data_IF_195486531283
#
_entry.id   IF_195486531283
#
_cell.length_a   1.000
_cell.length_b   1.000
_cell.length_c   1.000
_cell.angle_alpha   90.00
_cell.angle_beta   90.00
_cell.angle_gamma   90.00
#
_symmetry.space_group_name_H-M   'P 1'
#
loop_
_entity.id
_entity.type
_entity.pdbx_description
1 polymer ?
#
# COMPACT_ATOMS: atom_id res chain seq x y z
N UNK A 1 21.38 -8.87 15.43
CA UNK A 1 20.89 -8.06 15.63
C UNK A 1 19.21 -8.53 16.52
N UNK A 2 18.61 -7.63 17.37
CA UNK A 2 17.83 -7.55 18.29
C UNK A 2 16.20 -6.79 17.19
N UNK A 3 14.87 -7.34 17.28
CA UNK A 3 13.88 -6.90 16.89
C UNK A 3 14.13 -5.79 17.29
N UNK A 4 13.71 -5.78 19.01
CA UNK A 4 13.83 -4.42 19.56
C UNK A 4 14.67 -3.33 19.24
N UNK A 5 15.93 -3.53 18.81
CA UNK A 5 17.10 -2.23 18.14
C UNK A 5 16.31 -1.51 16.90
N UNK A 6 15.41 -2.25 16.10
CA UNK A 6 14.95 -1.79 14.85
C UNK A 6 14.01 -0.31 15.34
N UNK A 7 14.46 0.41 14.56
CA UNK A 7 13.75 2.01 14.92
C UNK A 7 13.10 2.15 13.75
N UNK A 8 12.71 1.92 12.92
CA UNK A 8 11.77 2.25 12.03
C UNK A 8 11.97 1.02 10.26
N UNK A 9 10.76 0.85 10.14
CA UNK A 9 10.63 -0.39 8.54
C UNK A 9 10.35 0.66 7.49
N UNK A 10 10.86 0.18 6.37
CA UNK A 10 10.43 0.63 5.07
C UNK A 10 10.56 -0.53 4.04
N UNK A 11 9.33 -0.56 3.27
CA UNK A 11 9.57 -1.27 2.36
C UNK A 11 8.77 -0.06 0.83
N UNK A 12 10.28 -0.24 0.35
CA UNK A 12 10.62 0.15 -1.06
C UNK A 12 9.86 -0.96 -2.30
N UNK A 13 9.15 0.33 -3.38
CA UNK A 13 8.23 -0.45 -4.46
C UNK A 13 8.71 0.21 -5.51
N UNK A 14 9.35 0.16 -6.61
CA UNK A 14 9.27 0.24 -8.01
C UNK A 14 8.01 0.87 -8.82
N UNK A 15 7.70 1.63 -9.63
CA UNK A 15 6.35 1.68 -10.19
C UNK A 15 6.58 2.76 -11.41
N UNK A 16 6.06 2.40 -12.26
CA UNK A 16 5.74 3.32 -13.40
C UNK A 16 4.50 4.09 -13.44
N UNK A 17 3.57 3.61 -12.70
CA UNK A 17 2.07 4.79 -12.47
C UNK A 17 2.28 4.77 -11.32
N UNK A 18 3.58 5.97 -10.88
CA UNK A 18 3.19 6.79 -9.30
C UNK A 18 1.86 7.51 -9.00
N UNK A 19 1.24 8.17 -10.08
CA UNK A 19 0.42 8.68 -9.69
C UNK A 19 -0.92 8.08 -9.47
N UNK A 20 -1.18 7.01 -10.03
CA UNK A 20 -1.93 5.92 -9.92
C UNK A 20 -2.31 5.34 -8.41
N UNK A 21 -0.83 4.95 -8.20
CA UNK A 21 -0.47 4.45 -6.49
C UNK A 21 -0.96 5.61 -5.42
N UNK A 22 -0.53 6.88 -5.70
CA UNK A 22 -0.89 7.65 -4.77
C UNK A 22 -1.83 7.64 -4.39
N UNK A 23 -2.89 8.07 -5.49
CA UNK A 23 -4.50 8.09 -5.83
C UNK A 23 -4.82 7.04 -4.64
N UNK A 24 -4.79 5.58 -4.90
CA UNK A 24 -4.92 4.43 -4.81
C UNK A 24 -4.45 4.52 -2.83
N UNK A 25 -3.08 4.89 -2.47
CA UNK A 25 -2.82 4.92 -1.36
C UNK A 25 -3.14 6.25 -0.56
N UNK A 26 -3.33 7.36 -0.78
CA UNK A 26 -3.08 8.22 -0.02
C UNK A 26 -5.02 8.34 -0.15
N UNK A 27 -5.65 8.83 -1.28
CA UNK A 27 -6.58 9.18 -1.41
C UNK A 27 -7.69 7.65 -1.20
N UNK A 28 -7.36 6.79 -1.28
CA UNK A 28 -8.15 5.09 -1.10
C UNK A 28 -7.96 5.06 0.25
N UNK A 29 -6.52 3.94 0.77
CA UNK A 29 -6.65 3.99 1.90
C UNK A 29 -6.25 4.91 3.09
N UNK A 30 -5.85 6.04 2.43
CA UNK A 30 -5.88 6.81 3.75
C UNK A 30 -4.31 7.36 4.24
N UNK A 31 -3.49 6.98 3.62
CA UNK A 31 -2.03 6.74 4.10
C UNK A 31 -1.56 8.52 3.87
N UNK A 32 -0.70 8.91 5.33
CA UNK A 32 -0.25 9.99 4.94
C UNK A 32 0.77 10.03 4.10
N UNK A 33 1.49 10.73 3.33
CA UNK A 33 2.35 11.65 2.85
C UNK A 33 3.56 11.65 4.33
N UNK A 34 5.03 11.33 4.01
CA UNK A 34 5.46 11.90 5.17
C UNK A 34 6.84 12.48 4.91
N UNK A 35 7.47 12.09 3.76
CA UNK A 35 8.46 12.56 3.00
C UNK A 35 8.49 12.18 1.50
N UNK A 36 9.50 12.74 0.46
CA UNK A 36 9.61 12.78 -1.13
C UNK A 36 10.79 12.84 -1.55
N UNK A 37 11.17 12.67 -2.33
CA UNK A 37 12.50 12.93 -2.66
C UNK A 37 12.32 13.23 -4.64
N UNK A 38 13.07 14.29 -5.49
CA UNK A 38 13.09 14.28 -6.90
C UNK A 38 14.37 13.97 -7.35
N UNK A 39 14.43 12.94 -8.47
CA UNK A 39 15.50 12.69 -9.06
C UNK A 39 17.05 12.88 -8.50
N UNK A 40 16.99 11.89 -7.03
CA UNK A 40 18.10 11.37 -6.80
C UNK A 40 19.12 9.81 -7.76
N UNK A 41 19.85 10.71 -8.16
CA UNK A 41 20.55 9.49 -9.43
C UNK A 41 19.80 8.91 -10.33
N UNK A 42 18.64 9.78 -11.30
CA UNK A 42 17.53 9.17 -11.56
C UNK A 42 16.11 8.46 -11.28
N UNK A 43 16.20 8.45 -9.95
CA UNK A 43 15.08 7.95 -8.87
C UNK A 43 14.29 9.06 -8.32
N UNK A 44 13.15 8.52 -8.13
CA UNK A 44 12.30 9.98 -7.46
C UNK A 44 11.60 9.20 -6.20
N UNK A 45 10.92 9.17 -5.58
CA UNK A 45 9.78 8.65 -4.42
C UNK A 45 8.87 9.63 -3.40
N UNK A 46 8.08 8.72 -3.20
CA UNK A 46 6.88 9.46 -2.29
C UNK A 46 7.23 8.39 -1.18
N UNK A 47 7.16 8.53 0.37
CA UNK A 47 6.95 7.63 1.56
C UNK A 47 6.03 8.25 1.94
N UNK A 48 5.12 7.00 2.60
CA UNK A 48 3.71 7.14 2.66
C UNK A 48 4.09 6.46 4.59
N UNK A 49 3.29 6.75 5.56
CA UNK A 49 3.20 6.67 6.96
C UNK A 49 2.27 5.35 7.07
N UNK A 50 2.67 3.87 7.68
CA UNK A 50 1.99 3.47 7.89
C UNK A 50 1.75 3.70 9.47
N UNK A 51 0.42 3.05 10.16
CA UNK A 51 0.33 2.93 11.52
C UNK A 51 1.43 3.50 12.72
N UNK A 52 1.79 4.59 13.24
CA UNK A 52 2.39 5.54 14.49
C UNK A 52 4.10 5.36 13.19
N UNK A 53 3.61 5.82 11.98
CA UNK A 53 4.76 5.93 11.44
C UNK A 53 6.22 5.25 11.41
N UNK A 54 6.26 4.69 12.07
CA UNK A 54 7.58 3.87 12.07
C UNK A 54 7.37 2.60 11.07
N UNK A 55 6.34 2.47 10.45
CA UNK A 55 6.74 1.53 9.22
C UNK A 55 6.43 2.25 7.94
N UNK A 56 6.91 2.28 6.93
CA UNK A 56 6.67 3.44 5.71
C UNK A 56 6.66 2.07 4.34
N UNK A 57 5.50 2.63 3.52
CA UNK A 57 5.43 2.17 2.38
C UNK A 57 6.48 3.51 1.33
N UNK A 58 7.13 3.43 0.53
CA UNK A 58 8.27 4.17 -0.18
C UNK A 58 7.95 3.54 -1.48
N UNK A 59 7.06 4.20 -2.39
CA UNK A 59 7.07 3.90 -3.80
C UNK A 59 8.17 4.93 -4.93
N UNK A 60 8.55 4.27 -5.40
CA UNK A 60 9.66 4.96 -6.50
C UNK A 60 9.43 5.11 -7.48
N UNK A 61 10.24 5.52 -8.23
CA UNK A 61 9.83 5.75 -10.13
C UNK A 61 11.65 6.05 -10.38
N UNK A 62 11.44 5.74 -11.34
CA UNK A 62 13.34 6.14 -12.08
C UNK A 62 12.92 6.24 -13.70
N UNK A 63 13.82 6.86 -13.90
CA UNK A 63 13.77 7.56 -15.37
C UNK A 63 14.32 6.19 -16.37
N UNK A 64 14.57 5.08 -15.94
CA UNK A 64 14.37 3.94 -17.06
C UNK A 64 13.51 3.23 -16.70
N UNK A 65 12.80 3.03 -15.77
CA UNK A 65 11.15 2.69 -16.02
C UNK A 65 11.18 1.19 -14.65
N UNK A 66 10.47 0.74 -14.49
CA UNK A 66 10.04 -0.60 -13.63
C UNK A 66 10.21 -1.65 -13.94
N UNK A 67 10.52 -2.48 -13.10
CA UNK A 67 10.53 -3.88 -13.47
C UNK A 67 9.59 -4.84 -13.70
N UNK A 68 8.01 -3.90 -13.77
CA UNK A 68 6.68 -4.72 -13.91
C UNK A 68 6.25 -4.65 -12.67
N UNK A 69 4.89 -5.27 -12.73
CA UNK A 69 3.59 -5.59 -11.89
C UNK A 69 4.23 -6.56 -10.95
N UNK A 70 3.57 -6.50 -9.80
CA UNK A 70 3.59 -7.44 -8.85
C UNK A 70 3.66 -8.59 -9.14
N UNK A 71 4.55 -9.54 -8.71
CA UNK A 71 4.91 -11.29 -9.37
C UNK A 71 4.08 -12.39 -8.86
N UNK A 72 3.05 -11.66 -7.68
CA UNK A 72 1.49 -12.76 -7.70
C UNK A 72 0.42 -12.19 -7.54
N UNK A 73 -0.64 -12.85 -7.18
CA UNK A 73 -1.83 -12.04 -6.39
C UNK A 73 -1.59 -12.68 -4.87
N UNK A 74 -0.64 -13.12 -4.74
CA UNK A 74 -0.69 -13.01 -3.07
C UNK A 74 0.96 -12.62 -2.67
N UNK A 75 1.06 -11.24 -3.05
CA UNK A 75 2.10 -10.32 -2.89
C UNK A 75 1.01 -9.61 -2.07
N UNK A 76 1.12 -9.15 -1.08
CA UNK A 76 -0.12 -8.74 -0.30
C UNK A 76 0.33 -7.91 0.71
N UNK A 77 -0.14 -6.54 1.41
CA UNK A 77 0.09 -5.48 2.32
C UNK A 77 -1.19 -6.07 2.85
N UNK A 78 -0.85 -6.66 4.20
CA UNK A 78 -1.85 -6.76 5.02
C UNK A 78 -2.17 -5.77 6.78
N UNK A 79 -3.28 -5.09 6.73
CA UNK A 79 -3.24 -3.82 7.42
C UNK A 79 -4.44 -4.48 8.31
N UNK A 80 -4.20 -4.76 9.68
CA UNK A 80 -5.08 -4.84 10.82
C UNK A 80 -5.84 -3.72 11.46
N UNK A 81 -7.28 -3.96 11.38
CA UNK A 81 -7.95 -2.39 12.19
C UNK A 81 -8.87 -3.01 13.04
N UNK A 82 -9.38 -2.18 14.23
CA UNK A 82 -9.42 -2.46 15.22
C UNK A 82 -11.12 -2.02 15.10
N UNK A 83 -11.44 -0.65 14.03
CA UNK A 83 -12.62 0.23 13.86
C UNK A 83 -13.19 -0.39 12.79
N UNK A 84 -14.14 -1.06 12.33
CA UNK A 84 -15.12 -1.15 11.30
C UNK A 84 -15.89 -0.21 10.74
N UNK A 85 -16.18 1.07 11.43
CA UNK A 85 -15.89 2.15 10.31
C UNK A 85 -15.10 3.01 9.67
N UNK A 86 -13.74 2.69 10.28
CA UNK A 86 -12.66 2.68 9.10
C UNK A 86 -12.90 1.88 8.21
N UNK A 87 -12.93 0.74 7.81
CA UNK A 87 -13.00 0.16 7.01
C UNK A 87 -14.06 0.34 5.89
N UNK A 88 -15.19 0.38 6.79
CA UNK A 88 -16.13 0.62 5.72
C UNK A 88 -16.10 2.46 5.30
N UNK A 89 -14.74 3.11 6.10
CA UNK A 89 -14.72 4.56 4.82
C UNK A 89 -14.14 4.12 3.95
N UNK A 90 -12.94 3.30 3.81
CA UNK A 90 -11.83 3.07 3.25
C UNK A 90 -12.44 2.24 2.52
N UNK A 91 -13.45 1.35 2.16
CA UNK A 91 -14.19 0.79 0.91
C UNK A 91 -15.35 1.47 0.27
N UNK A 92 -15.51 2.80 0.56
CA UNK A 92 -16.59 4.01 -0.02
C UNK A 92 -15.41 4.77 -0.82
N UNK A 93 -14.39 5.57 0.01
CA UNK A 93 -13.34 6.20 -1.21
C UNK A 93 -12.74 4.91 -1.69
N UNK A 94 -12.24 3.81 -1.84
CA UNK A 94 -11.77 3.06 -2.76
C UNK A 94 -12.65 2.80 -4.06
N UNK A 95 -13.95 2.41 -3.82
CA UNK A 95 -15.46 2.56 -4.91
C UNK A 95 -15.66 3.53 -5.40
N UNK A 96 -15.25 5.02 -4.78
CA UNK A 96 -15.28 6.00 -5.61
C UNK A 96 -14.72 6.49 -6.06
N UNK A 97 -13.04 5.97 -6.22
CA UNK A 97 -11.60 6.05 -7.06
C UNK A 97 -11.90 5.06 -7.99
N UNK A 98 -13.25 4.00 -8.06
CA UNK A 98 -13.27 3.03 -8.80
C UNK A 98 -12.39 1.98 -8.70
N UNK A 99 -12.35 1.56 -7.88
CA UNK A 99 -11.48 0.08 -7.27
C UNK A 99 -12.35 -0.79 -6.55
N UNK A 100 -13.18 -1.45 -7.42
CA UNK A 100 -13.48 -2.85 -6.65
C UNK A 100 -12.97 -3.70 -5.90
N UNK A 101 -13.38 -3.99 -4.61
CA UNK A 101 -13.07 -5.65 -3.73
C UNK A 101 -12.39 -6.87 -4.77
N UNK A 102 -11.98 -7.11 -4.31
CA UNK A 102 -11.03 -9.00 -5.00
C UNK A 102 -11.66 -9.81 -4.10
N UNK A 103 -11.49 -10.67 -4.65
CA UNK A 103 -11.89 -11.98 -3.60
C UNK A 103 -10.20 -12.41 -3.71
N UNK A 104 -9.41 -12.63 -2.45
CA UNK A 104 -8.32 -12.68 -2.12
C UNK A 104 -7.84 -14.30 -2.79
N UNK A 105 -6.75 -14.44 -3.20
CA UNK A 105 -6.36 -15.56 -3.55
C UNK A 105 -6.35 -16.86 -2.95
N UNK A 106 -5.66 -16.75 -1.85
CA UNK A 106 -5.49 -17.70 -0.48
C UNK A 106 -6.67 -16.87 0.59
N UNK A 107 -7.02 -18.87 0.40
CA UNK A 107 -8.60 -18.74 1.01
C UNK A 107 -8.23 -18.06 2.76
N UNK A 108 -7.33 -18.36 3.42
CA UNK A 108 -7.11 -17.87 4.67
C UNK A 108 -7.72 -16.36 4.77
N UNK A 109 -7.76 -15.22 3.68
CA UNK A 109 -7.86 -13.95 3.81
C UNK A 109 -9.66 -14.04 2.83
N UNK A 110 -10.29 -14.70 2.84
CA UNK A 110 -11.88 -15.06 2.43
C UNK A 110 -12.71 -15.08 3.57
N UNK A 111 -13.11 -13.80 3.49
CA UNK A 111 -14.18 -12.71 3.90
C UNK A 111 -13.32 -11.73 4.54
N UNK A 112 -12.23 -11.21 3.82
CA UNK A 112 -11.74 -9.81 5.14
C UNK A 112 -11.75 -8.85 3.39
N UNK A 113 -11.80 -7.79 3.35
CA UNK A 113 -11.92 -6.80 2.19
C UNK A 113 -10.64 -6.95 1.82
N UNK A 114 -10.50 -6.97 0.61
CA UNK A 114 -9.47 -6.86 -0.35
C UNK A 114 -9.69 -6.28 -1.60
N UNK A 115 -8.65 -5.41 -1.85
CA UNK A 115 -7.85 -5.14 -3.31
C UNK A 115 -6.74 -4.92 -4.06
N UNK A 116 -6.81 -4.88 -5.49
CA UNK A 116 -5.72 -5.15 -5.75
C UNK A 116 -5.25 -3.02 -6.34
N UNK A 117 -4.10 -3.13 -5.95
CA UNK A 117 -3.24 -1.50 -6.67
C UNK A 117 -3.19 -1.38 -7.93
N UNK A 118 -3.36 -0.59 -8.84
CA UNK A 118 -2.88 -0.57 -10.40
C UNK A 118 -1.78 -1.26 -10.72
N UNK A 119 -0.44 -1.91 -9.73
CA UNK A 119 0.32 -2.72 -10.12
C UNK A 119 0.22 -3.86 -10.13
N UNK A 120 -1.44 -4.39 -9.28
CA UNK A 120 -1.33 -5.62 -8.84
C UNK A 120 -1.19 -6.32 -7.54
N UNK A 121 -0.45 -5.52 -6.54
CA UNK A 121 -0.19 -5.58 -4.97
C UNK A 121 -1.11 -5.56 -4.65
N UNK A 122 -1.73 -6.75 -4.25
CA UNK A 122 -2.85 -6.52 -3.00
C UNK A 122 -2.82 -5.97 -1.35
N UNK A 123 -4.21 -5.40 -1.10
CA UNK A 123 -4.05 -4.95 0.19
C UNK A 123 -5.28 -5.78 0.75
N UNK A 124 -4.84 -6.08 2.25
CA UNK A 124 -5.72 -6.72 2.45
C UNK A 124 -6.53 -6.06 3.67
N UNK A 125 -7.98 -5.81 3.80
CA UNK A 125 -8.13 -5.07 5.60
C UNK A 125 -8.72 -6.11 6.56
N UNK A 126 -8.69 -6.42 7.73
CA UNK A 126 -8.64 -7.55 8.51
C UNK A 126 -9.31 -6.95 9.53
N UNK A 127 -10.34 -6.70 10.21
CA UNK A 127 -11.09 -6.55 11.33
C UNK A 127 -10.29 -7.17 12.41
N UNK A 128 -9.73 -6.49 13.61
CA UNK A 128 -9.21 -7.36 14.73
C UNK A 128 -10.35 -6.87 16.17
N UNK A 129 -10.76 -7.12 17.23
CA UNK A 129 -11.21 -6.89 18.19
C UNK A 129 -10.22 -6.66 19.00
#
# INVERSE_FOLDING_TARGET
MNAADVAAVRFARPTDRLDDLLRFYEEGLGLRRIDSFHDHAGSSGVMLGLPGEEVHLELTTHEEGSPGPAPTRDNLLVLYLTDRDAIAAIDGRMRALGHEPVEPENPYWSGDLAYEDPDGWGVVLRYVS
#
